data_IF_223343707934
#
_entry.id   IF_223343707934
#
_cell.length_a   1.000
_cell.length_b   1.000
_cell.length_c   1.000
_cell.angle_alpha   90.00
_cell.angle_beta   90.00
_cell.angle_gamma   90.00
#
_symmetry.space_group_name_H-M   'P 1'
#
loop_
_entity.id
_entity.type
_entity.pdbx_description
1 polymer ?
#
# COMPACT_ATOMS: atom_id res chain seq x y z
N UNK A 1 -13.74 -6.79 -4.86
CA UNK A 1 -12.77 -5.68 -4.81
C UNK A 1 -12.74 -4.83 -3.54
N UNK A 2 -13.79 -4.05 -3.32
CA UNK A 2 -14.04 -3.14 -2.19
C UNK A 2 -13.16 -1.89 -2.25
N UNK A 3 -11.87 -2.11 -2.08
CA UNK A 3 -10.74 -1.16 -2.08
C UNK A 3 -10.87 0.18 -1.37
N UNK A 4 -11.75 0.26 -0.37
CA UNK A 4 -11.99 1.47 0.42
C UNK A 4 -10.84 1.73 1.39
N UNK A 5 -9.64 1.47 0.89
CA UNK A 5 -8.36 1.60 1.60
C UNK A 5 -7.83 3.04 1.67
N UNK A 6 -7.35 3.45 2.84
CA UNK A 6 -6.81 4.80 3.07
C UNK A 6 -5.31 5.00 2.84
N UNK A 7 -4.59 3.90 2.66
CA UNK A 7 -3.13 3.88 2.42
C UNK A 7 -2.75 3.93 0.95
N UNK A 8 -3.67 3.57 0.05
CA UNK A 8 -3.38 3.59 -1.40
C UNK A 8 -2.87 4.96 -1.86
N UNK A 9 -1.63 4.76 -2.31
CA UNK A 9 -0.65 5.71 -2.86
C UNK A 9 0.26 6.41 -1.85
N UNK A 10 0.28 5.92 -0.61
CA UNK A 10 1.14 6.45 0.47
C UNK A 10 2.57 6.10 0.06
N UNK A 11 3.45 7.08 -0.02
CA UNK A 11 4.85 6.82 -0.40
C UNK A 11 5.64 6.25 0.78
N UNK A 12 6.27 5.14 0.42
CA UNK A 12 7.13 4.27 1.23
C UNK A 12 7.90 3.26 0.38
N UNK A 13 8.51 2.28 1.04
CA UNK A 13 9.26 1.23 0.34
C UNK A 13 8.85 -0.20 0.72
N UNK A 14 8.60 -0.37 2.02
CA UNK A 14 8.18 -1.63 2.64
C UNK A 14 6.66 -1.68 2.73
N UNK A 15 6.15 -2.84 3.13
CA UNK A 15 4.69 -3.02 3.26
C UNK A 15 4.24 -2.64 4.66
N UNK A 16 5.16 -2.70 5.62
CA UNK A 16 5.02 -2.42 7.06
C UNK A 16 4.66 -0.95 7.31
N UNK A 17 5.03 -0.07 6.38
CA UNK A 17 4.72 1.37 6.46
C UNK A 17 3.21 1.53 6.28
N UNK A 18 2.67 0.58 5.52
CA UNK A 18 1.25 0.44 5.16
C UNK A 18 0.65 -0.56 6.16
N UNK A 19 1.13 -0.50 7.40
CA UNK A 19 0.76 -1.31 8.56
C UNK A 19 -0.74 -1.44 8.89
N UNK A 20 -1.40 -0.29 8.89
CA UNK A 20 -2.83 -0.18 9.19
C UNK A 20 -3.74 -0.52 8.02
N UNK A 21 -3.14 -0.74 6.85
CA UNK A 21 -3.84 -1.10 5.61
C UNK A 21 -4.43 -2.50 5.70
N UNK A 22 -5.28 -2.76 4.70
CA UNK A 22 -5.97 -4.04 4.53
C UNK A 22 -5.93 -4.53 3.08
N UNK A 23 -5.94 -3.59 2.14
CA UNK A 23 -5.89 -3.82 0.69
C UNK A 23 -4.52 -3.42 0.14
N UNK A 24 -4.17 -2.13 0.23
CA UNK A 24 -2.90 -1.56 -0.23
C UNK A 24 -1.79 -1.70 0.81
N UNK A 25 -1.73 -2.94 1.28
CA UNK A 25 -0.80 -3.45 2.30
C UNK A 25 0.65 -3.71 1.88
N UNK A 26 0.96 -3.57 0.59
CA UNK A 26 2.31 -3.78 0.06
C UNK A 26 2.79 -2.56 -0.71
N UNK A 27 3.93 -2.00 -0.29
CA UNK A 27 4.48 -0.82 -0.98
C UNK A 27 5.25 -1.28 -2.22
N UNK A 28 4.70 -0.89 -3.36
CA UNK A 28 5.23 -1.23 -4.69
C UNK A 28 6.53 -0.53 -5.07
N UNK A 29 7.28 -1.30 -5.86
CA UNK A 29 8.60 -0.92 -6.39
C UNK A 29 8.72 0.41 -7.14
N UNK A 30 8.23 0.43 -8.38
CA UNK A 30 8.25 1.62 -9.25
C UNK A 30 7.37 2.77 -8.76
N UNK A 31 6.24 2.42 -8.15
CA UNK A 31 5.30 3.42 -7.63
C UNK A 31 5.77 4.00 -6.29
N UNK A 32 6.50 3.20 -5.52
CA UNK A 32 7.04 3.55 -4.20
C UNK A 32 5.93 4.00 -3.26
N UNK A 33 4.76 3.42 -3.49
CA UNK A 33 3.53 3.71 -2.72
C UNK A 33 2.74 2.43 -2.43
N UNK A 34 2.01 2.53 -1.32
CA UNK A 34 1.14 1.49 -0.77
C UNK A 34 0.02 1.08 -1.73
N UNK A 35 0.41 0.04 -2.46
CA UNK A 35 -0.36 -0.68 -3.49
C UNK A 35 -1.00 -1.94 -2.91
N UNK A 36 -1.76 -2.71 -3.68
CA UNK A 36 -2.38 -3.94 -3.16
C UNK A 36 -1.30 -4.93 -2.74
N UNK A 37 -1.64 -5.76 -1.76
CA UNK A 37 -0.73 -6.79 -1.21
C UNK A 37 -0.38 -7.99 -2.08
N UNK A 38 -0.69 -7.85 -3.36
CA UNK A 38 -0.48 -8.81 -4.45
C UNK A 38 -1.22 -10.13 -4.20
N UNK A 39 -0.92 -10.77 -3.07
CA UNK A 39 -1.50 -12.05 -2.62
C UNK A 39 -1.35 -13.19 -3.64
#
# INVERSE_FOLDING_TARGET
>A
EQHADPICNKPCKTHDDCSGAWFCQACWNSARTCGPYVG
#
